data_IF_024178281962
#
_entry.id   IF_024178281962
#
_cell.length_a   1.000
_cell.length_b   1.000
_cell.length_c   1.000
_cell.angle_alpha   90.00
_cell.angle_beta   90.00
_cell.angle_gamma   90.00
#
_symmetry.space_group_name_H-M   'P 1'
#
loop_
_entity.id
_entity.type
_entity.pdbx_description
1 polymer ?
#
# COMPACT_ATOMS: atom_id res chain seq x y z
N UNK A 1 -11.50 -47.14 17.43
CA UNK A 1 -12.61 -45.65 16.89
C UNK A 1 -11.66 -44.78 16.44
N UNK A 2 -11.65 -44.52 14.98
CA UNK A 2 -10.98 -43.29 14.42
C UNK A 2 -12.02 -42.35 14.69
N UNK A 3 -12.00 -41.15 15.31
CA UNK A 3 -12.13 -39.64 15.75
C UNK A 3 -12.60 -39.40 14.71
N UNK A 4 -13.78 -38.98 13.97
CA UNK A 4 -14.49 -38.49 12.89
C UNK A 4 -14.03 -36.85 12.67
N UNK A 5 -13.44 -36.37 13.95
CA UNK A 5 -13.35 -35.03 13.72
C UNK A 5 -11.39 -35.13 14.46
N UNK A 6 -10.67 -33.90 13.71
CA UNK A 6 -9.64 -33.48 13.68
C UNK A 6 -9.36 -32.94 15.14
N UNK A 7 -8.15 -33.37 15.77
CA UNK A 7 -7.71 -32.20 16.90
C UNK A 7 -7.28 -30.95 16.44
N UNK A 8 -7.48 -29.82 16.97
CA UNK A 8 -7.21 -28.37 16.66
C UNK A 8 -5.62 -28.18 16.75
N UNK A 9 -5.07 -28.60 17.38
CA UNK A 9 -3.32 -28.40 17.73
C UNK A 9 -2.77 -29.51 16.56
N UNK A 10 -3.24 -30.56 15.85
CA UNK A 10 -2.59 -31.17 15.28
C UNK A 10 -1.21 -30.40 13.95
N UNK A 11 -0.49 -30.85 13.87
CA UNK A 11 0.75 -30.18 13.12
C UNK A 11 0.55 -29.94 11.74
N UNK A 12 -0.34 -30.90 11.18
CA UNK A 12 -0.72 -30.61 9.64
C UNK A 12 -2.34 -29.81 9.73
N UNK A 13 -2.95 -29.59 10.66
CA UNK A 13 -3.53 -28.13 10.42
C UNK A 13 -2.50 -27.00 10.86
N UNK A 14 -2.18 -26.54 11.52
CA UNK A 14 -1.15 -25.65 11.58
C UNK A 14 -0.23 -25.22 10.75
N UNK A 15 0.45 -26.23 9.69
CA UNK A 15 0.94 -25.57 8.51
C UNK A 15 -0.18 -25.70 7.23
N UNK A 16 -1.37 -26.08 7.38
CA UNK A 16 -2.18 -25.73 6.68
C UNK A 16 -2.72 -24.36 6.50
N UNK A 17 -2.83 -24.20 7.81
CA UNK A 17 -3.46 -22.32 8.59
C UNK A 17 -2.50 -21.53 7.67
N UNK A 18 -0.73 -21.65 7.98
CA UNK A 18 -0.33 -20.85 7.65
C UNK A 18 -0.13 -20.80 6.20
N UNK A 19 -0.15 -21.72 5.24
CA UNK A 19 -0.38 -22.00 3.62
C UNK A 19 -1.77 -20.56 3.19
N UNK A 20 -2.61 -20.97 4.45
CA UNK A 20 -3.63 -19.92 3.70
C UNK A 20 -3.87 -18.87 3.78
N UNK A 21 -2.82 -18.30 5.16
CA UNK A 21 -2.78 -17.14 5.49
C UNK A 21 -1.75 -15.97 4.79
N UNK A 22 -0.87 -17.35 3.79
CA UNK A 22 0.47 -16.97 3.34
C UNK A 22 -0.63 -16.67 1.56
N UNK A 23 -1.47 -17.60 1.03
CA UNK A 23 -2.01 -17.87 0.04
C UNK A 23 -2.77 -16.78 -0.03
N UNK A 24 -3.83 -16.15 0.97
CA UNK A 24 -4.57 -14.97 1.24
C UNK A 24 -3.43 -13.79 1.03
N UNK A 25 -2.73 -13.30 1.75
CA UNK A 25 -1.92 -12.44 1.53
C UNK A 25 -1.64 -12.20 0.16
N UNK A 26 -0.86 -13.54 -0.55
CA UNK A 26 -0.11 -13.23 -1.99
C UNK A 26 -1.83 -12.86 -2.72
N UNK A 27 -2.77 -13.83 -3.07
CA UNK A 27 -4.09 -13.37 -3.59
C UNK A 27 -4.29 -12.09 -3.62
N UNK A 28 -4.09 -11.19 -2.58
CA UNK A 28 -4.84 -10.05 -2.21
C UNK A 28 -3.76 -8.84 -2.79
N UNK A 29 -2.62 -8.72 -2.04
CA UNK A 29 -1.46 -8.67 -3.20
C UNK A 29 -0.97 -8.18 -4.38
N UNK A 30 -1.60 -9.64 -5.65
CA UNK A 30 -1.71 -9.28 -6.76
C UNK A 30 -2.61 -9.05 -6.99
N UNK A 31 -4.49 -8.74 -6.19
CA UNK A 31 -5.05 -8.06 -6.55
C UNK A 31 -4.74 -6.72 -6.83
N UNK A 32 -4.37 -6.37 -5.30
CA UNK A 32 -4.30 -4.73 -5.73
C UNK A 32 -3.30 -3.84 -6.51
N UNK A 33 -2.14 -5.02 -6.55
CA UNK A 33 -1.26 -4.96 -8.14
C UNK A 33 -2.03 -4.55 -9.15
N UNK A 34 -2.79 -5.80 -9.71
CA UNK A 34 -3.94 -5.81 -10.77
C UNK A 34 -4.52 -4.12 -11.02
N UNK A 35 -4.78 -3.88 -10.14
CA UNK A 35 -5.97 -2.63 -10.18
C UNK A 35 -5.28 -1.35 -9.83
N UNK A 36 -3.70 -1.11 -9.36
CA UNK A 36 -2.82 -0.13 -9.38
C UNK A 36 -2.27 0.04 -11.01
N UNK A 37 -2.31 -1.21 -11.56
CA UNK A 37 -1.89 -1.31 -12.86
C UNK A 37 -2.94 -0.30 -14.06
N UNK A 38 -3.98 -1.12 -13.98
CA UNK A 38 -5.25 -0.61 -14.17
C UNK A 38 -5.53 0.59 -14.33
N UNK A 39 -5.74 1.30 -13.17
CA UNK A 39 -5.76 3.03 -12.94
C UNK A 39 -4.49 3.38 -13.56
N UNK A 40 -3.89 2.62 -14.02
CA UNK A 40 -2.66 3.46 -14.84
C UNK A 40 -1.76 4.21 -13.58
N UNK A 41 -2.14 3.92 -12.28
CA UNK A 41 -0.91 5.04 -11.22
C UNK A 41 0.59 4.23 -11.28
N UNK A 42 0.44 2.78 -12.04
CA UNK A 42 2.24 2.26 -12.18
C UNK A 42 2.29 1.75 -13.56
N UNK A 43 3.68 2.20 -13.75
CA UNK A 43 3.78 1.50 -15.33
C UNK A 43 5.19 0.20 -15.49
N UNK A 44 5.84 0.45 -13.81
CA UNK A 44 6.69 -1.07 -14.10
C UNK A 44 6.94 -1.28 -13.04
N UNK A 45 5.85 -1.94 -12.38
CA UNK A 45 5.61 -2.99 -11.11
C UNK A 45 5.51 -3.97 -11.31
N UNK A 46 6.78 -5.12 -10.77
CA UNK A 46 7.10 -6.04 -10.86
C UNK A 46 6.20 -7.11 -9.71
N UNK A 47 5.34 -7.92 -10.22
CA UNK A 47 4.45 -8.22 -8.77
C UNK A 47 5.10 -9.47 -8.23
N UNK A 48 6.09 -9.86 -8.97
CA UNK A 48 7.30 -11.31 -8.05
C UNK A 48 7.74 -10.43 -6.83
N UNK A 49 8.30 -8.85 -7.38
CA UNK A 49 8.99 -8.22 -6.09
C UNK A 49 8.36 -8.16 -4.34
N UNK A 50 6.56 -7.53 -4.78
CA UNK A 50 5.64 -7.80 -4.06
C UNK A 50 5.60 -8.79 -3.20
N UNK A 51 4.91 -9.77 -3.73
CA UNK A 51 5.24 -11.30 -3.21
C UNK A 51 6.61 -11.80 -2.92
N UNK A 52 7.51 -11.49 -3.08
CA UNK A 52 9.25 -11.82 -2.56
C UNK A 52 8.95 -11.01 -1.06
N UNK A 53 8.76 -9.54 -1.26
CA UNK A 53 8.35 -8.74 0.00
C UNK A 53 7.32 -9.58 1.09
N UNK A 54 6.17 -10.14 1.15
CA UNK A 54 5.32 -10.82 1.65
C UNK A 54 5.84 -11.94 2.60
N UNK A 55 6.97 -12.34 1.89
CA UNK A 55 7.72 -14.05 2.55
C UNK A 55 8.65 -13.17 3.95
N UNK A 56 8.68 -12.27 4.09
CA UNK A 56 9.49 -11.53 5.30
C UNK A 56 8.24 -11.54 6.23
N UNK A 57 6.88 -11.09 6.06
CA UNK A 57 5.78 -11.38 6.88
C UNK A 57 5.86 -12.83 7.80
N UNK A 58 5.92 -12.88 9.24
CA UNK A 58 6.24 -14.20 10.23
C UNK A 58 4.70 -14.43 10.77
N UNK A 59 4.61 -15.29 10.01
CA UNK A 59 2.79 -16.00 11.03
C UNK A 59 3.67 -16.98 12.10
N UNK A 60 3.36 -16.74 13.60
CA UNK A 60 3.28 -17.76 14.41
C UNK A 60 1.83 -18.21 15.28
N UNK A 61 1.80 -18.96 15.51
CA UNK A 61 0.56 -19.16 16.22
C UNK A 61 0.70 -20.32 17.71
N UNK A 62 0.38 -19.87 18.78
CA UNK A 62 0.54 -20.70 19.91
C UNK A 62 -1.20 -20.90 20.82
N UNK A 63 -1.40 -22.29 21.59
CA UNK A 63 -2.36 -22.14 22.54
C UNK A 63 -3.36 -22.42 21.66
N UNK A 64 -3.37 -23.51 20.56
CA UNK A 64 -4.70 -24.26 19.59
C UNK A 64 -5.57 -24.70 20.67
N UNK A 65 -6.95 -24.49 20.61
CA UNK A 65 -8.08 -24.99 21.33
C UNK A 65 -9.38 -25.26 20.26
N UNK A 66 -9.68 -26.56 21.00
CA UNK A 66 -11.31 -26.95 20.33
C UNK A 66 -12.08 -26.18 20.47
N UNK A 67 -13.12 -25.32 19.85
CA UNK A 67 -14.24 -24.48 20.77
C UNK A 67 -15.60 -25.08 20.33
N UNK A 68 -15.66 -26.24 19.60
CA UNK A 68 -16.91 -26.91 18.82
C UNK A 68 -16.68 -27.96 18.68
N UNK A 69 -17.08 -29.18 18.69
CA UNK A 69 -17.12 -30.04 17.85
C UNK A 69 -18.94 -30.56 17.11
N UNK A 70 -19.30 -30.57 15.76
CA UNK A 70 -20.63 -30.35 15.09
C UNK A 70 -20.96 -31.71 15.52
N UNK A 71 -21.73 -32.54 16.07
CA UNK A 71 -22.34 -33.96 15.95
C UNK A 71 -22.75 -34.61 14.96
N UNK A 72 -23.06 -33.41 14.12
CA UNK A 72 -24.09 -33.79 12.88
C UNK A 72 -22.89 -33.87 11.63
N UNK A 73 -21.71 -33.04 11.06
CA UNK A 73 -20.72 -32.95 10.20
C UNK A 73 -19.31 -33.03 10.98
N UNK A 74 -18.45 -33.80 10.18
CA UNK A 74 -16.97 -34.29 10.61
C UNK A 74 -16.42 -32.62 10.78
N UNK A 75 -17.16 -31.84 10.81
CA UNK A 75 -16.34 -30.32 11.59
C UNK A 75 -16.26 -30.21 12.67
N UNK A 76 -14.23 -29.40 13.19
CA UNK A 76 -14.55 -29.20 14.03
C UNK A 76 -13.88 -27.77 14.28
N UNK A 77 -14.56 -26.55 14.80
CA UNK A 77 -14.51 -25.48 14.87
C UNK A 77 -13.21 -25.34 16.43
N UNK A 78 -12.42 -24.71 15.95
CA UNK A 78 -11.05 -23.87 16.55
C UNK A 78 -10.85 -22.50 16.95
N UNK A 79 -10.02 -22.36 17.44
CA UNK A 79 -9.12 -21.18 18.28
C UNK A 79 -8.12 -21.21 18.05
N UNK A 80 -6.87 -20.12 17.73
CA UNK A 80 -5.53 -20.37 18.31
C UNK A 80 -5.08 -18.71 18.46
N UNK A 81 -4.51 -18.75 19.25
CA UNK A 81 -3.30 -17.10 19.18
C UNK A 81 -2.71 -17.24 18.31
N UNK A 82 -2.76 -15.80 16.95
CA UNK A 82 -1.96 -15.62 15.87
C UNK A 82 -1.35 -14.19 15.97
N UNK A 83 -0.21 -14.16 16.13
CA UNK A 83 0.83 -13.47 16.16
C UNK A 83 1.44 -13.39 14.40
N UNK A 84 0.95 -11.83 13.95
CA UNK A 84 1.73 -11.71 12.69
C UNK A 84 2.59 -10.50 12.81
N UNK A 85 3.80 -10.79 13.06
CA UNK A 85 5.33 -9.96 12.75
C UNK A 85 5.57 -9.42 11.43
N UNK A 86 5.33 -7.59 11.13
CA UNK A 86 5.83 -7.43 9.94
C UNK A 86 7.06 -6.62 10.12
N UNK A 87 8.49 -6.66 9.80
CA UNK A 87 9.38 -6.08 9.46
C UNK A 87 9.23 -4.85 9.78
N UNK A 88 10.07 -3.78 10.73
CA UNK A 88 9.78 -2.58 11.01
C UNK A 88 10.33 -1.78 10.23
N UNK A 89 11.12 -1.95 9.42
CA UNK A 89 11.70 -1.43 7.96
C UNK A 89 10.44 -1.16 6.97
N UNK A 90 9.86 -2.28 6.90
CA UNK A 90 8.50 -2.13 6.27
C UNK A 90 7.44 -1.30 6.16
N UNK A 91 7.29 -1.20 7.95
CA UNK A 91 6.40 -0.19 8.59
C UNK A 91 6.71 0.88 8.34
N UNK A 92 7.49 1.17 8.73
CA UNK A 92 8.32 2.47 8.34
C UNK A 92 8.28 3.11 7.36
N UNK A 93 8.79 2.23 5.55
CA UNK A 93 8.92 2.54 4.35
C UNK A 93 7.17 3.20 3.93
N UNK A 94 6.35 2.18 4.87
CA UNK A 94 4.95 2.49 4.63
C UNK A 94 4.43 3.80 4.74
N UNK A 95 4.65 4.20 6.40
CA UNK A 95 4.22 5.12 6.60
C UNK A 95 4.64 6.87 5.76
N UNK A 96 5.99 6.45 5.47
CA UNK A 96 6.75 7.11 4.83
C UNK A 96 6.67 7.37 3.49
N UNK A 97 5.62 6.45 2.92
CA UNK A 97 5.05 6.78 1.66
C UNK A 97 3.51 7.21 1.58
N UNK A 98 2.87 6.50 2.52
CA UNK A 98 1.54 7.39 2.84
C UNK A 98 1.36 8.39 3.60
N UNK A 99 2.50 9.32 4.29
CA UNK A 99 2.71 10.67 4.43
C UNK A 99 2.69 11.37 3.30
N UNK A 100 2.94 11.08 2.47
CA UNK A 100 3.46 11.96 1.10
C UNK A 100 2.07 11.86 0.25
N UNK A 101 1.48 10.92 0.43
CA UNK A 101 0.07 10.83 -0.18
C UNK A 101 -1.23 11.40 0.68
N UNK A 102 -0.78 11.66 2.06
CA UNK A 102 -2.08 12.09 3.15
C UNK A 102 -2.69 11.21 3.47
N UNK A 103 -2.33 9.80 3.54
CA UNK A 103 -2.78 8.95 4.17
C UNK A 103 -2.64 8.13 5.30
N UNK A 104 -3.61 7.52 6.35
CA UNK A 104 -3.29 7.17 7.48
C UNK A 104 -2.05 6.23 7.81
N UNK A 105 -1.53 6.39 8.77
CA UNK A 105 -0.71 5.57 9.25
C UNK A 105 -1.10 4.31 9.28
N UNK A 106 -0.12 3.15 9.38
CA UNK A 106 -0.15 1.78 9.74
C UNK A 106 -1.03 1.30 11.17
N UNK A 107 -0.97 2.29 11.85
CA UNK A 107 -1.57 2.26 13.34
C UNK A 107 -2.46 2.88 13.16
N UNK A 108 -2.95 3.98 12.56
CA UNK A 108 -4.46 4.58 12.51
C UNK A 108 -4.90 3.70 11.37
N UNK A 109 -5.02 3.24 10.43
CA UNK A 109 -5.32 1.66 9.88
C UNK A 109 -5.92 0.92 10.65
N UNK A 110 -4.63 0.39 11.32
CA UNK A 110 -5.22 -0.78 12.28
C UNK A 110 -6.22 -0.30 13.15
N UNK A 111 -6.14 0.95 14.00
CA UNK A 111 -7.42 1.17 14.78
C UNK A 111 -8.55 1.02 13.72
N UNK A 112 -8.51 1.65 12.72
CA UNK A 112 -10.25 2.04 12.19
C UNK A 112 -10.36 0.90 11.51
N UNK A 113 -9.76 -0.56 11.40
CA UNK A 113 -9.72 -1.48 10.81
C UNK A 113 -10.02 -2.83 12.13
N UNK A 114 -10.27 -2.21 13.33
CA UNK A 114 -10.47 -2.87 14.62
C UNK A 114 -9.51 -3.90 15.23
N UNK A 115 -8.22 -3.69 14.37
CA UNK A 115 -6.55 -4.57 14.43
C UNK A 115 -6.10 -4.75 15.70
N UNK A 116 -5.97 -6.07 16.81
CA UNK A 116 -4.66 -5.28 17.57
C UNK A 116 -3.32 -5.31 17.53
N UNK A 117 -2.76 -3.70 16.64
CA UNK A 117 -1.35 -3.70 16.00
C UNK A 117 -0.46 -2.51 17.10
N UNK A 118 0.66 -3.66 17.48
CA UNK A 118 1.36 -2.89 18.60
C UNK A 118 2.75 -3.08 18.16
N UNK A 119 3.93 -2.39 17.80
CA UNK A 119 5.13 -2.78 18.10
C UNK A 119 5.65 -3.54 16.34
N UNK A 120 5.05 -3.59 15.55
CA UNK A 120 5.02 -3.94 13.81
C UNK A 120 4.30 -5.45 13.92
N UNK A 121 3.69 -6.26 15.48
CA UNK A 121 3.01 -7.23 15.60
C UNK A 121 1.45 -6.92 15.95
N UNK A 122 1.14 -8.10 14.88
CA UNK A 122 -0.66 -7.89 15.22
C UNK A 122 -1.04 -8.89 16.02
N UNK A 123 -1.49 -9.18 16.91
CA UNK A 123 -2.32 -9.90 17.86
C UNK A 123 -3.78 -10.29 17.23
N UNK A 124 -4.47 -11.63 17.19
CA UNK A 124 -5.17 -12.04 16.52
C UNK A 124 -5.93 -13.36 17.73
N UNK A 125 -6.79 -13.28 18.06
CA UNK A 125 -7.51 -15.08 18.19
C UNK A 125 -7.86 -15.36 17.02
N UNK A 126 -7.57 -16.41 15.78
CA UNK A 126 -7.67 -17.01 14.83
C UNK A 126 -9.19 -17.82 14.93
N UNK A 127 -10.27 -17.63 14.73
CA UNK A 127 -11.34 -18.74 14.63
C UNK A 127 -11.21 -19.26 13.03
N UNK A 128 -11.30 -20.84 13.21
CA UNK A 128 -10.88 -21.37 12.17
C UNK A 128 -11.97 -22.89 11.98
N UNK A 129 -12.02 -23.38 10.98
CA UNK A 129 -13.27 -24.93 10.85
C UNK A 129 -11.91 -25.68 10.25
N UNK A 130 -11.77 -27.13 11.04
CA UNK A 130 -11.32 -28.14 10.35
C UNK A 130 -11.99 -29.21 9.86
N UNK A 131 -12.36 -30.09 8.57
CA UNK A 131 -13.09 -30.50 7.99
C UNK A 131 -12.12 -31.88 7.15
N UNK A 132 -12.22 -32.70 7.57
CA UNK A 132 -11.85 -34.06 6.99
C UNK A 132 -12.27 -34.16 5.74
N UNK A 133 -12.07 -34.76 4.24
CA UNK A 133 -12.73 -35.31 2.98
C UNK A 133 -13.01 -36.56 3.86
N UNK A 134 -14.13 -36.91 2.83
CA UNK A 134 -14.80 -38.08 2.39
C UNK A 134 -13.79 -39.27 2.98
N UNK A 135 -13.09 -39.32 2.20
CA UNK A 135 -11.82 -40.32 2.20
C UNK A 135 -11.29 -40.58 3.78
N UNK A 136 -10.69 -39.19 4.18
CA UNK A 136 -10.25 -38.74 5.34
C UNK A 136 -8.82 -38.78 4.72
N UNK A 137 -8.28 -38.06 3.56
CA UNK A 137 -6.93 -38.58 3.13
C UNK A 137 -6.25 -36.97 3.44
N UNK A 138 -7.67 -36.20 3.02
CA UNK A 138 -7.33 -34.75 3.27
C UNK A 138 -7.97 -34.15 4.12
N UNK A 139 -7.15 -32.60 4.40
CA UNK A 139 -8.03 -31.76 5.43
C UNK A 139 -8.54 -30.67 4.94
N UNK A 140 -9.26 -29.75 4.83
CA UNK A 140 -9.87 -28.51 4.79
C UNK A 140 -9.50 -27.61 5.86
N UNK A 141 -9.59 -26.21 6.01
CA UNK A 141 -9.16 -25.14 6.75
C UNK A 141 -9.90 -23.91 6.17
N UNK A 142 -10.87 -23.66 6.82
CA UNK A 142 -11.50 -22.12 6.45
C UNK A 142 -11.09 -21.51 7.62
N UNK A 143 -10.42 -20.10 7.25
CA UNK A 143 -10.38 -19.33 8.33
C UNK A 143 -11.29 -18.27 8.06
N UNK A 144 -11.77 -17.94 9.35
CA UNK A 144 -13.16 -17.00 9.85
C UNK A 144 -12.94 -15.31 9.71
N UNK A 145 -12.00 -14.83 10.56
CA UNK A 145 -11.88 -13.43 10.78
C UNK A 145 -10.86 -13.22 10.74
N UNK A 146 -9.77 -13.19 9.48
CA UNK A 146 -8.56 -13.07 8.56
C UNK A 146 -8.72 -11.22 7.82
N UNK A 147 -9.81 -11.30 7.36
CA UNK A 147 -10.21 -10.25 6.58
C UNK A 147 -9.52 -8.69 6.77
N UNK A 148 -9.57 -8.21 8.20
CA UNK A 148 -8.81 -6.57 8.40
C UNK A 148 -7.69 -7.08 8.80
N UNK A 149 -7.27 -7.78 9.34
CA UNK A 149 -5.52 -8.29 9.59
C UNK A 149 -4.46 -8.51 8.08
N UNK A 150 -5.65 -8.84 7.30
CA UNK A 150 -4.86 -9.54 6.12
C UNK A 150 -4.80 -8.18 4.91
N UNK A 151 -6.02 -7.47 4.90
CA UNK A 151 -5.75 -5.89 4.32
C UNK A 151 -5.15 -4.98 5.14
N UNK A 152 -4.65 -4.85 6.24
CA UNK A 152 -3.66 -4.00 7.02
C UNK A 152 -2.17 -4.59 6.36
N UNK A 153 -2.11 -6.05 7.05
CA UNK A 153 -0.67 -6.62 5.80
C UNK A 153 -0.71 -6.18 5.27
N UNK A 154 -1.42 -6.71 3.68
CA UNK A 154 -1.16 -6.46 2.74
C UNK A 154 -1.14 -4.52 1.80
N UNK A 155 -1.97 -3.40 2.82
CA UNK A 155 -2.04 -2.35 2.50
C UNK A 155 -0.15 -1.77 2.96
N UNK A 156 -0.05 -2.37 4.12
CA UNK A 156 0.99 -1.98 4.76
C UNK A 156 2.54 -2.37 3.60
N UNK A 157 2.37 -3.56 2.81
CA UNK A 157 3.50 -3.95 2.16
C UNK A 157 3.31 -3.21 0.80
N UNK A 158 2.45 -3.10 0.34
CA UNK A 158 2.06 -2.05 -1.08
C UNK A 158 2.10 -0.41 -0.81
N UNK A 159 2.02 0.08 0.28
CA UNK A 159 2.53 1.06 0.10
C UNK A 159 4.14 1.21 0.38
N UNK A 160 4.78 0.14 1.40
CA UNK A 160 6.10 0.40 1.36
C UNK A 160 7.02 -0.22 0.34
N UNK A 161 5.88 -0.51 -0.68
CA UNK A 161 6.70 -1.01 -2.37
C UNK A 161 6.26 -0.42 -3.28
N UNK A 162 5.23 0.90 -2.91
CA UNK A 162 5.01 1.73 -4.00
C UNK A 162 6.12 3.19 -3.01
N UNK A 163 6.65 3.23 -2.39
CA UNK A 163 7.71 4.41 -1.82
C UNK A 163 8.19 5.35 -2.64
N UNK A 164 9.22 4.18 -3.51
CA UNK A 164 10.19 4.73 -4.82
C UNK A 164 9.69 5.47 -5.92
N UNK A 165 8.28 4.90 -6.29
CA UNK A 165 7.51 5.16 -7.35
C UNK A 165 6.94 6.66 -6.88
N UNK A 166 6.26 6.28 -5.62
CA UNK A 166 5.43 8.05 -5.10
C UNK A 166 6.66 8.84 -5.02
N UNK A 167 8.02 9.08 -4.78
CA UNK A 167 8.82 9.87 -4.17
C UNK A 167 9.22 10.42 -6.12
N UNK A 168 9.35 9.33 -6.71
CA UNK A 168 10.11 9.60 -8.53
C UNK A 168 8.73 10.45 -8.45
N UNK A 169 7.40 10.70 -8.80
CA UNK A 169 6.64 11.26 -8.53
C UNK A 169 6.33 12.75 -8.52
N UNK A 170 6.58 12.75 -6.93
CA UNK A 170 6.72 13.96 -5.79
C UNK A 170 7.85 14.81 -7.02
N UNK A 171 9.02 14.39 -6.92
CA UNK A 171 10.34 14.98 -7.57
C UNK A 171 10.12 15.44 -8.86
N UNK A 172 9.21 14.51 -10.05
CA UNK A 172 8.95 15.19 -11.65
C UNK A 172 8.12 16.02 -11.07
N UNK A 173 7.13 16.40 -10.30
CA UNK A 173 6.10 17.20 -9.76
C UNK A 173 7.10 18.72 -9.69
N UNK A 174 7.61 18.84 -8.82
CA UNK A 174 8.76 19.73 -8.16
C UNK A 174 9.43 20.44 -9.14
N UNK A 175 10.04 19.03 -10.30
CA UNK A 175 10.74 19.75 -11.48
C UNK A 175 10.42 20.39 -12.39
N UNK A 176 9.05 19.99 -12.64
CA UNK A 176 7.48 20.53 -13.74
C UNK A 176 7.10 22.03 -12.77
N UNK A 177 7.30 22.31 -11.83
CA UNK A 177 6.43 23.12 -11.21
C UNK A 177 7.97 24.09 -11.27
N UNK A 178 9.44 23.82 -11.00
CA UNK A 178 10.52 24.40 -11.13
C UNK A 178 10.81 25.19 -12.66
N UNK A 179 10.14 24.29 -13.71
CA UNK A 179 10.53 24.70 -14.96
C UNK A 179 9.75 25.94 -15.02
N UNK A 180 8.21 25.46 -14.63
CA UNK A 180 7.23 26.59 -15.37
C UNK A 180 7.39 27.93 -14.40
N UNK A 181 7.67 27.53 -12.89
CA UNK A 181 8.17 29.08 -12.28
C UNK A 181 9.70 29.92 -13.32
N UNK A 182 10.47 29.02 -13.98
CA UNK A 182 11.64 29.95 -14.47
C UNK A 182 11.19 30.01 -15.52
N UNK A 183 9.99 30.05 -16.72
CA UNK A 183 9.65 30.21 -17.70
C UNK A 183 8.72 31.26 -18.09
N UNK A 184 8.23 31.42 -16.57
CA UNK A 184 7.37 32.33 -16.38
C UNK A 184 8.54 33.91 -15.76
N UNK A 185 9.27 33.48 -15.25
CA UNK A 185 10.01 34.44 -14.68
C UNK A 185 11.00 35.36 -16.47
N UNK A 186 11.28 34.23 -16.67
CA UNK A 186 11.97 34.56 -18.18
C UNK A 186 11.37 35.24 -19.44
N UNK A 187 10.02 34.70 -19.29
CA UNK A 187 8.57 35.29 -20.19
C UNK A 187 8.61 36.81 -19.28
N UNK A 188 8.42 37.37 -18.12
CA UNK A 188 8.43 38.58 -17.18
C UNK A 188 9.24 39.43 -17.95
N UNK A 189 10.40 38.80 -17.97
CA UNK A 189 11.98 39.12 -18.03
C UNK A 189 12.05 39.78 -19.56
N UNK A 190 11.23 38.81 -20.19
CA UNK A 190 11.45 39.25 -21.91
C UNK A 190 10.36 40.24 -22.17
N UNK A 191 9.03 40.03 -21.22
CA UNK A 191 8.09 41.36 -21.38
C UNK A 191 8.70 43.11 -20.92
N UNK A 192 9.30 43.00 -20.18
CA UNK A 192 10.09 44.50 -19.16
C UNK A 192 10.77 44.74 -20.51
N UNK A 193 11.66 43.89 -20.93
CA UNK A 193 12.64 44.13 -21.95
C UNK A 193 12.13 44.65 -22.88
N UNK A 194 11.08 44.25 -23.58
CA UNK A 194 10.52 44.50 -24.74
C UNK A 194 9.56 46.01 -24.52
N UNK A 195 8.79 46.02 -23.47
CA UNK A 195 8.19 47.39 -23.22
C UNK A 195 9.25 48.77 -22.55
N UNK A 196 10.03 48.57 -22.60
CA UNK A 196 11.55 49.64 -22.36
C UNK A 196 11.77 50.13 -23.75
N UNK A 197 12.23 48.83 -24.57
CA UNK A 197 12.23 48.85 -25.82
C UNK A 197 11.31 49.93 -26.90
N UNK A 198 10.16 49.80 -26.57
CA UNK A 198 8.73 50.12 -27.05
C UNK A 198 8.93 51.83 -26.84
N UNK A 199 9.24 52.05 -25.31
CA UNK A 199 8.83 53.17 -24.87
C UNK A 199 9.96 54.27 -25.45
N UNK A 200 11.30 53.42 -25.34
CA UNK A 200 12.92 54.11 -26.03
C UNK A 200 12.37 54.47 -27.73
N UNK A 201 11.61 53.58 -28.60
CA UNK A 201 10.93 53.77 -29.95
C UNK A 201 10.27 54.92 -29.85
N UNK A 202 9.20 54.86 -28.93
CA UNK A 202 8.31 55.81 -28.86
C UNK A 202 9.02 57.54 -28.82
N UNK A 203 9.66 57.64 -27.64
CA UNK A 203 10.65 58.75 -27.59
C UNK A 203 11.21 59.38 -28.82
N UNK A 204 12.21 58.68 -29.53
CA UNK A 204 12.93 58.69 -30.63
C UNK A 204 12.22 59.45 -31.53
N UNK A 205 10.66 58.66 -32.04
CA UNK A 205 9.85 58.99 -32.79
C UNK A 205 9.27 60.48 -32.54
N UNK A 206 9.27 60.95 -30.92
CA UNK A 206 8.82 62.17 -31.21
C UNK A 206 9.15 63.54 -30.68
N UNK A 207 11.12 63.29 -30.64
CA UNK A 207 12.11 63.82 -31.07
C UNK A 207 12.45 64.40 -32.34
N UNK A 208 12.31 63.29 -33.56
CA UNK A 208 12.10 63.78 -34.64
C UNK A 208 10.83 64.39 -35.40
N UNK A 209 10.36 64.61 -34.15
CA UNK A 209 8.58 65.81 -34.73
C UNK A 209 8.98 67.16 -34.64
N UNK A 210 9.77 67.88 -32.96
CA UNK A 210 9.38 68.65 -32.40
C UNK A 210 10.43 69.65 -33.15
N UNK A 211 11.83 68.88 -34.23
CA UNK A 211 12.95 69.79 -34.78
C UNK A 211 12.05 70.81 -35.93
N UNK A 212 10.61 70.00 -36.49
CA UNK A 212 10.29 70.57 -37.89
C UNK A 212 9.47 71.65 -37.41
N UNK A 213 8.99 72.13 -36.09
CA UNK A 213 8.17 73.49 -36.10
C UNK A 213 9.36 74.56 -35.18
N UNK A 214 10.42 74.67 -35.08
CA UNK A 214 11.55 75.60 -34.48
C UNK A 214 12.26 76.62 -35.52
N UNK A 215 11.88 76.46 -36.25
CA UNK A 215 11.94 77.31 -37.58
C UNK A 215 10.75 78.46 -38.04
N UNK A 216 10.53 78.80 -37.64
CA UNK A 216 8.78 80.39 -38.25
C UNK A 216 9.56 81.00 -37.87
#
# INVERSE_FOLDING_TARGET
MFSKHLKCDDESANQLIHSILKDDLNKTLEKELKQLIADGNIKDLDPSKLKITAQNVKFTTTDSRTDFIDPNSPKTQCSIDLNITIPADLVKKSDEARAKVNSDSVEQQANKLDVSFSNNKIDLVLNYELQPSDSGEKVFAVLKNTGNTNRLVADTLTYAFLKPQIEKNEIRSIEAAKKQAKSTEQAAYEATVAAEDAVVAADAATIDTDDYYSEY
#
